data_IF_948568911703
#
_entry.id   IF_948568911703
#
_cell.length_a   1.000
_cell.length_b   1.000
_cell.length_c   1.000
_cell.angle_alpha   90.00
_cell.angle_beta   90.00
_cell.angle_gamma   90.00
#
_symmetry.space_group_name_H-M   'P 1'
#
loop_
_entity.id
_entity.type
_entity.pdbx_description
1 polymer ?
#
# COMPACT_ATOMS: atom_id res chain seq x y z
N UNK A 1 -9.47 36.89 42.92
CA UNK A 1 -8.94 37.66 41.55
C UNK A 1 -9.40 36.97 40.29
N UNK A 2 -9.03 37.57 39.25
CA UNK A 2 -9.24 36.61 37.73
C UNK A 2 -7.92 37.65 36.88
N UNK A 3 -7.63 36.63 36.39
CA UNK A 3 -6.44 37.19 35.20
C UNK A 3 -6.65 36.63 34.10
N UNK A 4 -6.55 36.77 32.87
CA UNK A 4 -6.93 36.39 31.36
C UNK A 4 -5.61 36.76 30.67
N UNK A 5 -5.49 35.51 29.78
CA UNK A 5 -4.41 35.75 29.02
C UNK A 5 -4.86 35.26 27.68
N UNK A 6 -4.20 36.40 26.73
CA UNK A 6 -4.95 35.74 25.20
C UNK A 6 -4.18 34.87 24.81
N UNK A 7 -4.56 34.32 23.94
CA UNK A 7 -3.75 32.67 23.60
C UNK A 7 -3.67 33.12 21.50
N UNK A 8 -2.65 33.34 20.99
CA UNK A 8 -2.38 33.73 19.79
C UNK A 8 -2.52 32.21 18.93
N UNK A 9 -2.42 31.20 19.32
CA UNK A 9 -2.42 29.75 18.56
C UNK A 9 -3.83 28.69 18.64
N UNK A 10 -4.47 28.29 17.98
CA UNK A 10 -5.20 26.94 18.14
C UNK A 10 -4.38 25.72 18.28
N UNK A 11 -5.04 25.05 19.58
CA UNK A 11 -4.88 24.07 20.31
C UNK A 11 -4.97 23.68 21.50
N UNK A 12 -4.97 22.87 22.22
CA UNK A 12 -4.96 22.24 23.94
C UNK A 12 -4.17 23.14 24.53
N UNK A 13 -4.36 24.61 25.53
CA UNK A 13 -3.42 24.91 26.37
C UNK A 13 -3.44 25.00 27.73
N UNK A 14 -2.55 24.80 28.14
CA UNK A 14 -2.82 24.60 29.96
C UNK A 14 -2.16 25.74 30.65
N UNK A 15 -3.38 25.85 31.40
CA UNK A 15 -3.14 27.23 32.60
C UNK A 15 -2.80 26.82 33.71
N UNK A 16 -1.61 27.20 34.29
CA UNK A 16 -1.79 27.10 35.96
C UNK A 16 -1.11 28.12 37.23
N UNK A 17 -1.80 28.15 37.95
CA UNK A 17 -1.34 29.00 39.44
C UNK A 17 -0.05 28.50 39.87
N UNK A 18 0.41 27.20 39.45
CA UNK A 18 1.45 26.29 40.46
C UNK A 18 0.70 25.59 41.31
N UNK A 19 -0.44 26.17 42.01
CA UNK A 19 -1.02 24.66 42.42
C UNK A 19 -2.54 23.66 42.11
N UNK A 20 -3.49 24.64 40.59
CA UNK A 20 -4.12 24.10 40.25
C UNK A 20 -3.08 23.79 38.57
N UNK A 21 -4.06 23.21 37.81
CA UNK A 21 -3.85 23.40 36.48
C UNK A 21 -5.36 23.05 35.78
N UNK A 22 -5.49 23.51 34.87
CA UNK A 22 -6.96 23.07 34.24
C UNK A 22 -6.46 23.67 32.58
N UNK A 23 -7.04 22.29 31.68
CA UNK A 23 -6.73 22.44 30.33
C UNK A 23 -7.82 22.94 29.78
N UNK A 24 -7.58 23.47 28.78
CA UNK A 24 -8.26 24.32 27.52
C UNK A 24 -8.25 23.88 26.64
N UNK A 25 -9.01 23.73 25.74
CA UNK A 25 -9.09 23.63 23.93
C UNK A 25 -9.64 25.36 23.34
N UNK A 26 -8.64 25.76 22.38
CA UNK A 26 -8.77 26.90 21.93
C UNK A 26 -8.70 26.83 20.69
N UNK A 27 -10.09 27.02 19.98
CA UNK A 27 -10.06 26.50 18.89
C UNK A 27 -11.63 26.73 18.23
N UNK A 28 -11.93 27.44 17.00
CA UNK A 28 -13.28 27.35 16.62
C UNK A 28 -14.08 26.54 16.81
N UNK A 29 -15.58 26.63 17.64
CA UNK A 29 -16.39 25.75 17.76
C UNK A 29 -17.10 24.86 16.63
N UNK A 30 -16.64 24.82 15.46
CA UNK A 30 -16.67 23.89 14.35
C UNK A 30 -15.11 24.03 13.27
N UNK A 31 -14.58 22.54 13.76
CA UNK A 31 -13.10 22.85 13.26
C UNK A 31 -13.46 21.93 11.81
N UNK A 32 -12.95 22.54 11.00
CA UNK A 32 -12.71 21.99 9.40
C UNK A 32 -13.21 20.55 9.48
N UNK A 33 -11.82 19.55 10.14
CA UNK A 33 -11.62 18.16 10.57
C UNK A 33 -13.55 17.71 10.74
N UNK A 34 -14.06 18.67 11.59
CA UNK A 34 -15.58 17.68 11.64
C UNK A 34 -16.95 18.60 10.93
N UNK A 35 -16.50 19.08 10.06
CA UNK A 35 -17.02 19.77 8.93
C UNK A 35 -18.29 19.00 8.37
N UNK A 36 -17.73 18.00 7.73
CA UNK A 36 -18.11 16.48 6.88
C UNK A 36 -17.51 15.12 7.39
N UNK A 37 -18.47 15.06 8.48
CA UNK A 37 -18.13 13.00 9.19
C UNK A 37 -19.05 12.30 8.07
N UNK A 38 -19.83 12.81 6.77
CA UNK A 38 -21.11 11.91 6.38
C UNK A 38 -19.78 11.44 5.70
N UNK A 39 -20.09 10.05 5.80
CA UNK A 39 -19.41 8.79 4.50
C UNK A 39 -20.24 9.26 3.27
N UNK A 40 -19.43 10.00 1.92
CA UNK A 40 -19.81 9.82 0.85
C UNK A 40 -18.83 9.14 0.07
N UNK A 41 -18.92 8.71 -1.61
CA UNK A 41 -18.79 8.61 -2.13
C UNK A 41 -18.17 9.47 -3.45
N UNK A 42 -19.08 10.65 -3.57
CA UNK A 42 -18.89 11.73 -3.88
C UNK A 42 -17.98 12.45 -4.54
N UNK A 43 -16.85 12.46 -3.43
CA UNK A 43 -15.46 13.02 -3.54
C UNK A 43 -14.43 12.60 -4.08
N UNK A 44 -14.88 11.01 -4.11
CA UNK A 44 -14.23 9.72 -5.20
C UNK A 44 -14.28 10.16 -6.54
N UNK A 45 -15.71 11.06 -6.86
CA UNK A 45 -16.39 10.66 -8.39
C UNK A 45 -15.28 11.16 -9.02
N UNK A 46 -14.61 12.13 -9.09
CA UNK A 46 -13.63 12.90 -10.24
C UNK A 46 -13.17 11.99 -10.91
N UNK A 47 -12.40 11.42 -9.82
CA UNK A 47 -11.32 10.53 -9.65
C UNK A 47 -11.60 8.93 -10.35
N UNK A 48 -12.23 8.28 -10.07
CA UNK A 48 -13.04 6.68 -10.54
C UNK A 48 -13.43 7.07 -12.02
N UNK A 49 -14.24 8.16 -12.27
CA UNK A 49 -14.40 8.37 -13.22
C UNK A 49 -13.59 8.77 -14.20
N UNK A 50 -12.28 9.39 -14.01
CA UNK A 50 -10.89 10.02 -14.83
C UNK A 50 -9.82 8.38 -14.83
N UNK A 51 -10.32 7.33 -14.02
CA UNK A 51 -9.45 6.28 -13.80
C UNK A 51 -9.91 5.25 -13.96
N UNK A 52 -11.69 5.20 -14.99
CA UNK A 52 -12.30 3.82 -15.27
C UNK A 52 -12.86 2.98 -13.80
N UNK A 53 -12.12 3.47 -12.70
CA UNK A 53 -12.33 2.68 -11.63
C UNK A 53 -13.91 3.20 -10.46
N UNK A 54 -13.88 2.53 -9.54
CA UNK A 54 -15.12 2.79 -8.89
C UNK A 54 -15.26 3.32 -7.39
N UNK A 55 -16.17 4.25 -6.59
CA UNK A 55 -15.97 4.14 -5.33
C UNK A 55 -17.42 3.95 -5.07
N UNK A 56 -17.35 2.49 -3.73
CA UNK A 56 -18.76 1.83 -4.00
C UNK A 56 -18.99 1.27 -2.59
N UNK A 57 -19.81 1.47 -1.85
CA UNK A 57 -20.35 1.31 -0.60
C UNK A 57 -20.39 0.06 -0.19
N UNK A 58 -19.37 -0.89 0.48
CA UNK A 58 -19.16 -2.47 0.77
C UNK A 58 -20.19 -2.89 2.23
N UNK A 59 -20.63 -1.91 2.58
CA UNK A 59 -21.84 -2.25 3.94
C UNK A 59 -22.75 -0.88 4.21
N UNK A 60 -23.80 -1.72 4.40
CA UNK A 60 -25.54 -0.60 4.47
C UNK A 60 -26.02 -1.73 5.34
N UNK A 61 -27.29 -0.97 5.70
CA UNK A 61 -27.96 -1.25 6.50
C UNK A 61 -28.67 -2.78 6.51
N UNK A 62 -28.38 -3.29 5.01
CA UNK A 62 -28.97 -4.63 4.66
C UNK A 62 -27.96 -5.28 4.76
N UNK A 63 -26.56 -5.32 4.64
CA UNK A 63 -25.61 -6.32 4.84
C UNK A 63 -24.22 -5.56 4.48
N UNK A 64 -23.42 -6.77 4.10
CA UNK A 64 -22.26 -6.24 3.65
C UNK A 64 -21.68 -6.84 2.29
N UNK A 65 -21.84 -6.21 1.38
CA UNK A 65 -21.26 -7.14 -0.09
C UNK A 65 -19.94 -6.20 -0.62
N UNK A 66 -19.20 -7.33 -0.57
CA UNK A 66 -17.56 -7.14 -1.48
C UNK A 66 -17.60 -7.50 -2.29
N UNK A 67 -17.47 -6.79 -3.17
CA UNK A 67 -16.61 -7.27 -4.86
C UNK A 67 -15.40 -7.59 -5.17
N UNK A 68 -15.46 -8.59 -5.43
CA UNK A 68 -14.12 -9.30 -5.71
C UNK A 68 -13.18 -8.71 -6.52
N UNK A 69 -12.16 -8.58 -5.97
CA UNK A 69 -10.56 -8.10 -6.46
C UNK A 69 -9.99 -8.76 -7.74
N UNK A 70 -10.10 -8.41 -8.97
CA UNK A 70 -9.28 -8.87 -9.89
C UNK A 70 -8.18 -8.04 -10.55
N UNK A 71 -6.86 -8.65 -10.85
CA UNK A 71 -5.69 -8.10 -11.26
C UNK A 71 -5.84 -7.71 -12.78
N UNK A 72 -6.00 -6.66 -13.20
CA UNK A 72 -5.92 -6.20 -14.87
C UNK A 72 -4.53 -5.37 -15.26
N UNK A 73 -4.05 -5.64 -16.12
CA UNK A 73 -2.95 -5.54 -16.91
C UNK A 73 -3.16 -4.57 -17.90
N UNK A 74 -4.30 -4.12 -18.40
CA UNK A 74 -4.43 -3.38 -19.63
C UNK A 74 -5.84 -3.34 -19.80
N UNK A 75 -6.54 -2.19 -19.40
CA UNK A 75 -7.79 -2.07 -19.31
C UNK A 75 -8.46 -0.22 -19.33
N UNK A 76 -9.35 0.23 -20.01
CA UNK A 76 -9.81 1.27 -19.73
C UNK A 76 -10.73 1.35 -18.84
N UNK A 77 -11.26 0.22 -18.41
CA UNK A 77 -12.16 -0.22 -17.30
C UNK A 77 -12.10 -1.13 -16.31
N UNK A 78 -11.84 -0.57 -15.03
CA UNK A 78 -11.34 -1.34 -14.10
C UNK A 78 -12.65 -1.01 -12.54
N UNK A 79 -13.97 -1.61 -13.27
CA UNK A 79 -14.81 -1.85 -12.41
C UNK A 79 -15.95 -2.70 -13.50
N UNK A 80 -16.80 -3.57 -12.82
CA UNK A 80 -18.08 -4.17 -12.96
C UNK A 80 -18.91 -4.10 -11.91
N UNK A 81 -20.23 -5.04 -12.41
CA UNK A 81 -21.44 -5.22 -11.30
C UNK A 81 -21.02 -6.16 -10.21
N UNK A 82 -19.99 -7.29 -10.00
CA UNK A 82 -20.02 -7.86 -8.73
C UNK A 82 -18.06 -7.76 -8.86
N UNK A 83 -17.07 -6.76 -9.35
CA UNK A 83 -15.68 -6.83 -9.31
C UNK A 83 -14.98 -5.70 -9.63
N UNK A 84 -14.10 -5.18 -8.38
CA UNK A 84 -13.20 -4.35 -9.36
C UNK A 84 -11.74 -4.53 -9.30
N UNK A 85 -11.27 -3.81 -10.45
CA UNK A 85 -10.07 -3.86 -11.01
C UNK A 85 -8.82 -3.46 -10.33
N UNK A 86 -7.84 -4.21 -9.70
CA UNK A 86 -6.37 -3.56 -9.35
C UNK A 86 -5.97 -3.67 -10.65
N UNK A 87 -4.91 -2.25 -10.61
CA UNK A 87 -4.14 -2.19 -11.97
C UNK A 87 -2.87 -3.15 -11.22
N UNK A 88 -2.24 -3.84 -12.14
CA UNK A 88 -0.84 -4.26 -11.89
C UNK A 88 0.13 -3.60 -12.11
N UNK A 89 0.59 -2.76 -11.28
CA UNK A 89 2.08 -2.61 -11.60
C UNK A 89 2.98 -3.53 -11.73
N UNK A 90 4.67 -3.68 -12.46
CA UNK A 90 5.67 -4.11 -12.56
C UNK A 90 6.25 -4.55 -11.22
N UNK A 91 6.09 -3.70 -10.15
CA UNK A 91 6.73 -3.46 -9.01
C UNK A 91 7.36 -5.11 -8.43
N UNK A 92 8.33 -5.15 -9.31
CA UNK A 92 9.44 -6.22 -8.49
C UNK A 92 10.17 -5.75 -7.71
N UNK A 93 10.24 -6.40 -6.56
CA UNK A 93 11.25 -6.10 -5.41
C UNK A 93 12.56 -7.16 -5.63
N UNK A 94 13.53 -6.32 -5.54
CA UNK A 94 14.31 -7.19 -5.98
C UNK A 94 14.90 -7.64 -4.92
N UNK A 95 14.95 -9.08 -4.69
CA UNK A 95 15.28 -9.87 -3.41
C UNK A 95 16.46 -10.72 -3.36
N UNK A 96 17.39 -10.43 -4.64
CA UNK A 96 18.60 -10.98 -4.19
C UNK A 96 19.14 -10.95 -5.97
N UNK A 97 20.82 -10.93 -6.14
CA UNK A 97 21.47 -10.71 -7.47
C UNK A 97 21.81 -12.46 -7.05
N UNK A 98 21.26 -13.17 -7.81
CA UNK A 98 21.73 -14.49 -8.23
C UNK A 98 23.03 -14.35 -8.97
N UNK A 99 24.04 -14.88 -8.71
CA UNK A 99 25.37 -15.22 -9.13
C UNK A 99 25.56 -16.07 -8.66
N UNK A 100 25.71 -16.72 -9.80
CA UNK A 100 26.07 -18.42 -10.02
C UNK A 100 27.47 -18.14 -10.47
N UNK A 101 28.75 -18.92 -9.51
CA UNK A 101 29.44 -18.65 -10.15
C UNK A 101 29.98 -19.01 -11.56
N UNK A 102 30.84 -18.61 -11.85
CA UNK A 102 31.17 -18.73 -13.47
C UNK A 102 32.40 -19.79 -13.23
N UNK A 103 33.40 -20.55 -12.48
CA UNK A 103 33.88 -21.75 -12.31
C UNK A 103 32.60 -22.91 -11.95
N UNK A 104 31.65 -22.66 -11.67
CA UNK A 104 30.34 -23.91 -11.25
C UNK A 104 30.08 -24.68 -12.79
N UNK A 105 30.20 -23.61 -13.87
CA UNK A 105 30.24 -24.30 -15.02
C UNK A 105 31.47 -25.07 -15.82
N UNK A 106 32.34 -24.37 -15.34
CA UNK A 106 33.82 -25.07 -16.32
C UNK A 106 34.42 -26.06 -15.68
N UNK A 107 33.75 -26.20 -14.06
CA UNK A 107 34.22 -27.57 -13.30
C UNK A 107 33.24 -28.80 -13.78
N UNK A 108 31.53 -28.42 -14.24
CA UNK A 108 31.00 -29.35 -14.67
C UNK A 108 31.43 -29.74 -16.08
N UNK A 109 31.50 -28.86 -16.84
CA UNK A 109 32.13 -29.48 -17.94
C UNK A 109 33.22 -30.18 -18.28
N UNK A 110 34.14 -29.79 -17.16
CA UNK A 110 35.47 -30.89 -17.27
C UNK A 110 35.43 -31.78 -16.55
N UNK A 111 34.21 -32.37 -15.50
CA UNK A 111 33.80 -33.39 -14.87
C UNK A 111 33.36 -34.31 -16.26
N UNK A 112 32.49 -33.84 -17.37
CA UNK A 112 31.73 -34.41 -18.30
C UNK A 112 33.16 -34.70 -19.18
N UNK A 113 33.78 -33.73 -19.51
CA UNK A 113 34.84 -34.10 -20.63
C UNK A 113 35.68 -35.52 -20.21
N UNK A 114 35.83 -35.50 -18.56
CA UNK A 114 36.94 -36.55 -18.11
C UNK A 114 36.14 -37.52 -18.15
N UNK A 115 34.52 -37.77 -17.99
CA UNK A 115 34.02 -38.83 -18.24
C UNK A 115 33.83 -39.57 -18.94
N UNK A 116 33.26 -38.88 -19.95
CA UNK A 116 33.68 -39.31 -21.50
C UNK A 116 34.66 -39.97 -21.89
N UNK A 117 36.01 -39.11 -21.93
CA UNK A 117 37.43 -39.98 -21.60
C UNK A 117 37.53 -40.80 -21.21
N UNK A 118 37.78 -40.83 -20.22
CA UNK A 118 37.14 -42.71 -19.05
C UNK A 118 36.44 -43.48 -19.75
N UNK A 119 35.24 -43.34 -20.11
CA UNK A 119 34.72 -44.23 -20.67
C UNK A 119 35.39 -45.08 -21.92
N UNK A 120 35.57 -44.21 -22.61
CA UNK A 120 36.86 -44.41 -23.93
C UNK A 120 37.54 -45.28 -23.75
N UNK A 121 38.62 -44.50 -22.93
CA UNK A 121 39.64 -45.59 -22.72
C UNK A 121 39.48 -46.89 -22.14
N UNK A 122 38.22 -47.05 -21.38
CA UNK A 122 38.20 -48.48 -20.76
C UNK A 122 37.18 -49.63 -21.97
N UNK A 123 36.53 -48.81 -22.78
CA UNK A 123 36.22 -49.75 -23.65
C UNK A 123 37.18 -49.96 -25.01
N UNK A 124 38.30 -48.91 -25.20
CA UNK A 124 39.59 -49.32 -25.33
C UNK A 124 40.46 -50.15 -25.82
N UNK A 125 40.73 -51.02 -24.01
CA UNK A 125 41.39 -51.84 -23.71
C UNK A 125 40.79 -53.15 -24.17
#
# INVERSE_FOLDING_TARGET
>A
WRADVPAGELGLWRASDGKLTALTNIGPANPREFAEVTSTTDVLGPLTAATGGDARRVADASGVTVPRVLPVRSSETFKGEDWIGLKMRDASVVRGIGVLPVFAGVLGLLLLLSSVAATWLREGR
#
